data_IF_890631324369
#
_entry.id   IF_890631324369
#
_cell.length_a   1.000
_cell.length_b   1.000
_cell.length_c   1.000
_cell.angle_alpha   90.00
_cell.angle_beta   90.00
_cell.angle_gamma   90.00
#
_symmetry.space_group_name_H-M   'P 1'
#
loop_
_entity.id
_entity.type
_entity.pdbx_description
1 polymer ?
#
# COMPACT_ATOMS: atom_id res chain seq x y z
N UNK A 1 25.55 6.18 18.16
CA UNK A 1 23.69 6.35 18.81
C UNK A 1 23.31 6.20 17.50
N UNK A 2 23.96 6.05 16.03
CA UNK A 2 23.31 5.85 14.70
C UNK A 2 23.18 4.38 14.68
N UNK A 3 23.97 3.59 15.02
CA UNK A 3 23.77 2.08 14.95
C UNK A 3 22.19 1.69 15.52
N UNK A 4 21.96 1.78 16.39
CA UNK A 4 20.86 0.92 16.98
C UNK A 4 19.53 1.37 16.45
N UNK A 5 19.71 2.60 15.82
CA UNK A 5 18.34 2.53 15.45
C UNK A 5 18.25 2.02 13.87
N UNK A 6 19.23 1.03 13.21
CA UNK A 6 19.04 0.40 11.83
C UNK A 6 19.29 -0.89 12.27
N UNK A 7 18.93 -1.38 13.32
CA UNK A 7 19.27 -2.66 13.84
C UNK A 7 17.77 -3.49 13.60
N UNK A 8 16.72 -2.42 14.23
CA UNK A 8 15.24 -3.15 14.43
C UNK A 8 14.81 -2.87 12.95
N UNK A 9 15.26 -2.32 11.75
CA UNK A 9 14.77 -2.37 10.28
C UNK A 9 15.32 -3.80 10.15
N UNK A 10 16.79 -4.06 9.97
CA UNK A 10 17.92 -5.11 9.17
C UNK A 10 17.37 -6.09 10.28
N UNK A 11 16.84 -6.63 11.71
CA UNK A 11 16.40 -8.03 12.22
C UNK A 11 15.01 -7.87 11.74
N UNK A 12 14.29 -7.22 11.28
CA UNK A 12 12.38 -7.46 11.25
C UNK A 12 12.78 -7.59 9.48
N UNK A 13 13.39 -7.06 8.63
CA UNK A 13 13.87 -7.58 7.49
C UNK A 13 14.26 -9.19 7.37
N UNK A 14 15.21 -9.42 7.87
CA UNK A 14 16.08 -10.45 8.33
C UNK A 14 15.12 -11.39 8.35
N UNK A 15 14.40 -11.19 9.56
CA UNK A 15 13.64 -12.46 10.11
C UNK A 15 12.10 -12.29 8.66
N UNK A 16 11.74 -11.15 8.38
CA UNK A 16 10.55 -11.69 7.08
C UNK A 16 11.66 -12.51 5.68
N UNK A 17 13.05 -12.63 5.58
CA UNK A 17 13.92 -12.89 4.96
C UNK A 17 13.79 -15.11 4.94
N UNK A 18 13.84 -15.25 6.98
CA UNK A 18 13.82 -16.31 7.13
C UNK A 18 12.57 -17.11 6.82
N UNK A 19 11.75 -16.48 7.10
CA UNK A 19 9.98 -16.91 7.33
C UNK A 19 10.24 -16.59 5.47
N UNK A 20 10.21 -15.89 4.86
CA UNK A 20 10.24 -16.24 3.17
C UNK A 20 10.55 -17.41 2.39
N UNK A 21 12.32 -17.67 3.05
CA UNK A 21 13.04 -18.82 2.92
C UNK A 21 12.97 -20.17 3.35
N UNK A 22 12.26 -19.93 5.01
CA UNK A 22 11.45 -21.11 5.92
C UNK A 22 10.25 -21.39 5.03
N UNK A 23 9.34 -20.93 4.14
CA UNK A 23 7.54 -21.05 3.67
C UNK A 23 8.48 -21.80 1.94
N UNK A 24 9.20 -20.57 1.86
CA UNK A 24 9.82 -21.39 0.55
C UNK A 24 10.46 -23.14 0.67
N UNK A 25 11.21 -22.66 1.37
CA UNK A 25 12.01 -23.80 1.70
C UNK A 25 10.80 -25.93 2.26
N UNK A 26 9.88 -25.06 2.88
CA UNK A 26 8.87 -26.43 3.62
C UNK A 26 8.10 -26.77 2.31
N UNK A 27 7.76 -25.58 1.78
CA UNK A 27 7.09 -25.66 0.29
C UNK A 27 7.91 -26.40 -0.77
N UNK A 28 8.77 -26.23 -1.19
CA UNK A 28 10.12 -26.89 -2.66
C UNK A 28 9.90 -28.09 -1.89
N UNK A 29 10.43 -28.86 -0.30
CA UNK A 29 10.59 -30.02 -0.11
C UNK A 29 8.74 -30.55 -0.01
N UNK A 30 7.70 -29.86 0.05
CA UNK A 30 6.69 -30.76 0.05
C UNK A 30 6.54 -31.37 -1.57
N UNK A 31 6.60 -30.46 -2.32
CA UNK A 31 6.30 -30.29 -3.59
C UNK A 31 7.29 -31.41 -4.36
N UNK A 32 8.47 -31.13 -3.92
CA UNK A 32 9.40 -32.58 -3.98
C UNK A 32 8.88 -33.92 -4.08
N UNK A 33 8.70 -33.93 -2.33
CA UNK A 33 7.99 -35.16 -1.84
C UNK A 33 6.63 -35.93 -2.40
N UNK A 34 6.25 -35.14 -3.15
CA UNK A 34 4.71 -35.97 -3.57
C UNK A 34 4.87 -36.55 -5.30
N UNK A 35 6.37 -35.89 -5.44
CA UNK A 35 6.38 -36.51 -6.99
C UNK A 35 5.46 -35.51 -7.82
N UNK A 36 5.12 -34.39 -7.58
CA UNK A 36 4.48 -33.75 -8.63
C UNK A 36 4.61 -33.51 -10.20
N UNK A 37 4.06 -33.66 -10.94
CA UNK A 37 4.79 -33.30 -12.56
C UNK A 37 4.55 -31.96 -12.95
N UNK A 38 4.41 -30.99 -11.81
CA UNK A 38 4.44 -29.74 -12.31
C UNK A 38 5.13 -28.58 -10.95
N UNK A 39 5.86 -28.90 -10.49
CA UNK A 39 6.99 -28.25 -9.12
C UNK A 39 6.57 -26.57 -9.54
N UNK A 40 6.45 -25.84 -10.56
CA UNK A 40 6.51 -24.58 -10.69
C UNK A 40 5.01 -24.15 -9.72
N UNK A 41 4.36 -24.64 -10.59
CA UNK A 41 2.85 -24.75 -9.70
C UNK A 41 2.43 -24.98 -8.82
N UNK A 42 2.80 -26.21 -7.85
CA UNK A 42 3.18 -26.46 -6.53
C UNK A 42 4.10 -25.21 -5.73
N UNK A 43 4.84 -24.42 -6.23
CA UNK A 43 5.27 -23.66 -5.64
C UNK A 43 4.91 -22.39 -5.59
N UNK A 44 3.98 -22.07 -6.75
CA UNK A 44 3.75 -20.99 -6.62
C UNK A 44 2.28 -20.36 -5.90
N UNK A 45 1.16 -21.80 -5.69
CA UNK A 45 0.06 -21.84 -4.65
C UNK A 45 0.80 -21.44 -3.57
N UNK A 46 1.96 -22.48 -3.10
CA UNK A 46 2.63 -22.54 -1.48
C UNK A 46 2.74 -21.28 -0.95
N UNK A 47 3.41 -20.13 -2.33
CA UNK A 47 4.03 -18.78 -1.76
C UNK A 47 2.67 -17.88 -1.73
N UNK A 48 1.68 -18.68 -2.80
CA UNK A 48 0.70 -17.55 -3.19
C UNK A 48 0.06 -17.33 -1.64
N UNK A 49 -0.28 -18.74 -1.60
CA UNK A 49 -1.35 -18.95 0.16
C UNK A 49 -0.50 -18.56 0.84
N UNK A 50 0.77 -18.53 1.05
CA UNK A 50 1.07 -17.98 2.47
C UNK A 50 1.28 -16.30 2.37
N UNK A 51 1.64 -15.76 1.25
CA UNK A 51 1.28 -14.49 0.92
C UNK A 51 -0.30 -13.88 1.28
N UNK A 52 -0.92 -14.23 0.80
CA UNK A 52 -2.80 -14.51 1.49
C UNK A 52 -2.93 -14.33 2.86
N UNK A 53 -2.20 -15.28 3.46
CA UNK A 53 -2.50 -15.47 4.88
C UNK A 53 -1.62 -14.23 5.92
N UNK A 54 -0.38 -13.98 5.07
CA UNK A 54 0.62 -12.83 5.70
C UNK A 54 0.20 -11.77 5.38
N UNK A 55 -0.82 -11.60 4.37
CA UNK A 55 -1.21 -10.23 3.77
C UNK A 55 -2.37 -9.94 4.51
N UNK A 56 -3.50 -11.02 5.02
CA UNK A 56 -4.68 -10.81 5.80
C UNK A 56 -4.18 -10.47 7.65
N UNK A 57 -2.74 -11.28 8.08
CA UNK A 57 -2.75 -10.96 9.13
C UNK A 57 -2.10 -9.34 9.27
N UNK A 58 -1.08 -8.84 8.04
CA UNK A 58 -0.95 -7.77 8.23
C UNK A 58 -2.22 -6.27 8.01
N UNK A 59 -3.27 -6.98 7.40
CA UNK A 59 -3.75 -5.81 7.45
C UNK A 59 -4.82 -5.90 8.77
N UNK A 60 -5.07 -7.08 9.64
CA UNK A 60 -5.30 -7.12 10.94
C UNK A 60 -4.21 -6.12 11.97
N UNK A 61 -2.72 -6.46 11.75
CA UNK A 61 -1.98 -6.37 12.65
C UNK A 61 -2.05 -4.34 12.30
N UNK A 62 -2.35 -3.86 11.30
CA UNK A 62 -2.17 -2.54 10.72
C UNK A 62 -3.62 -1.85 11.11
N UNK A 63 -4.56 -2.72 11.24
CA UNK A 63 -5.63 -2.04 11.73
C UNK A 63 -5.47 -1.87 12.90
N UNK A 64 -4.94 -2.69 14.08
CA UNK A 64 -4.93 -2.94 15.90
C UNK A 64 -3.82 -1.72 15.58
N UNK A 65 -1.99 -1.43 15.20
CA UNK A 65 -0.97 -0.63 15.49
C UNK A 65 -2.12 0.85 14.83
N UNK A 66 -2.08 1.52 14.45
CA UNK A 66 -3.09 2.46 13.96
C UNK A 66 -4.30 2.82 14.87
N UNK A 67 -5.07 2.35 15.18
CA UNK A 67 -5.53 2.37 16.69
C UNK A 67 -4.89 2.57 17.62
N UNK A 68 -4.07 1.87 17.82
CA UNK A 68 -3.46 1.18 19.40
C UNK A 68 -1.96 2.61 19.40
N UNK A 69 -2.23 3.00 18.55
CA UNK A 69 -0.96 3.79 18.10
C UNK A 69 -0.98 4.96 18.95
N UNK A 70 -0.39 6.09 20.00
CA UNK A 70 -0.74 7.20 20.95
C UNK A 70 -0.66 8.56 19.56
N UNK A 71 0.21 7.92 18.38
CA UNK A 71 0.65 9.16 17.23
C UNK A 71 0.85 7.96 15.79
N UNK A 72 -0.50 7.82 14.94
CA UNK A 72 -0.58 7.41 14.08
C UNK A 72 0.83 7.98 12.97
N UNK A 73 1.63 7.00 12.22
CA UNK A 73 1.96 7.72 11.05
C UNK A 73 1.46 8.42 10.05
N UNK A 74 1.23 9.51 9.57
CA UNK A 74 0.10 9.67 8.93
C UNK A 74 0.82 10.65 7.46
N UNK A 75 0.38 10.42 6.17
CA UNK A 75 0.48 11.15 4.94
C UNK A 75 -0.18 12.30 4.95
N UNK A 76 0.52 13.69 4.71
CA UNK A 76 -0.55 14.93 5.33
C UNK A 76 0.13 15.69 4.29
N UNK A 77 -0.97 16.34 3.30
CA UNK A 77 -0.37 16.90 2.42
C UNK A 77 -0.38 18.41 3.02
N UNK A 78 0.72 19.31 2.30
CA UNK A 78 0.69 20.74 2.60
C UNK A 78 1.07 21.65 1.08
N UNK A 79 0.97 22.25 1.15
CA UNK A 79 0.90 23.60 0.30
C UNK A 79 2.29 23.50 -0.03
N UNK A 80 2.90 23.24 -1.20
CA UNK A 80 3.90 23.32 -2.31
C UNK A 80 5.00 24.57 -0.96
N UNK A 81 6.03 24.18 -0.58
CA UNK A 81 7.23 25.12 0.38
C UNK A 81 8.62 24.35 -0.19
N UNK A 82 9.17 25.16 0.14
CA UNK A 82 10.61 25.20 -0.07
C UNK A 82 11.21 26.03 0.61
N UNK A 83 12.01 25.51 2.18
CA UNK A 83 12.98 26.83 2.46
C UNK A 83 14.04 27.51 2.35
N UNK A 84 13.69 28.80 2.32
CA UNK A 84 14.43 29.82 2.02
C UNK A 84 15.28 29.85 3.03
N UNK A 85 16.49 30.11 2.56
CA UNK A 85 18.13 30.83 3.64
C UNK A 85 17.52 31.89 4.22
N UNK A 86 17.68 32.31 5.86
CA UNK A 86 17.16 33.29 6.69
C UNK A 86 17.91 34.47 5.88
N UNK A 87 17.25 35.87 5.54
CA UNK A 87 17.90 37.04 5.77
C UNK A 87 18.90 37.13 5.97
N UNK A 88 19.85 37.19 5.10
CA UNK A 88 21.42 37.09 5.53
C UNK A 88 22.13 36.08 5.87
N UNK A 89 22.11 35.44 5.56
CA UNK A 89 22.55 33.83 5.62
C UNK A 89 23.18 33.74 4.14
N UNK A 90 24.55 33.70 4.19
CA UNK A 90 25.22 33.38 3.13
C UNK A 90 26.04 32.28 3.64
N UNK A 91 26.47 31.02 2.14
CA UNK A 91 26.84 29.79 2.26
C UNK A 91 28.43 29.66 1.27
N UNK A 92 29.03 30.66 2.03
CA UNK A 92 30.13 31.19 1.61
C UNK A 92 30.97 30.00 0.33
N UNK A 93 30.47 28.64 0.63
CA UNK A 93 31.37 27.55 0.30
C UNK A 93 30.30 26.04 0.54
N UNK A 94 29.83 25.82 -0.92
CA UNK A 94 28.68 24.94 -0.77
C UNK A 94 28.45 24.12 -2.34
N UNK A 95 27.20 23.40 -2.40
CA UNK A 95 27.30 22.79 -3.31
C UNK A 95 26.97 24.09 -4.75
N UNK A 96 27.21 23.88 -6.06
CA UNK A 96 27.10 24.66 -7.24
C UNK A 96 25.57 24.78 -8.05
N UNK A 97 25.20 23.48 -7.03
CA UNK A 97 23.70 23.07 -7.55
C UNK A 97 22.87 24.21 -7.60
N UNK A 98 21.93 24.72 -8.03
CA UNK A 98 20.74 25.72 -7.35
C UNK A 98 19.63 24.65 -7.33
N UNK A 99 18.47 25.34 -6.61
CA UNK A 99 16.97 24.68 -7.16
C UNK A 99 16.29 25.66 -8.02
N UNK A 100 16.27 25.26 -8.83
CA UNK A 100 15.79 25.63 -10.06
C UNK A 100 13.98 25.86 -10.20
N UNK A 101 13.46 24.61 -9.25
CA UNK A 101 12.23 24.50 -8.71
C UNK A 101 11.77 23.92 -8.37
N UNK A 102 10.35 23.48 -7.52
CA UNK A 102 10.32 22.58 -6.58
C UNK A 102 9.85 22.85 -5.23
N UNK A 103 9.19 21.77 -4.68
CA UNK A 103 8.75 21.76 -3.16
C UNK A 103 8.59 20.55 -2.68
N UNK A 104 8.21 20.85 -0.90
CA UNK A 104 7.38 19.53 -0.74
C UNK A 104 6.24 19.76 -0.21
N UNK A 105 5.29 19.26 -0.80
CA UNK A 105 3.49 18.57 -0.82
C UNK A 105 3.47 17.68 0.36
N UNK A 106 3.88 17.05 0.96
CA UNK A 106 3.65 15.77 1.77
C UNK A 106 4.86 15.96 2.85
N UNK A 107 4.03 15.92 4.36
CA UNK A 107 4.63 15.51 5.25
C UNK A 107 4.39 14.34 6.32
N UNK A 108 5.29 13.49 6.08
CA UNK A 108 5.39 11.92 6.60
C UNK A 108 5.01 12.42 8.27
N UNK A 109 4.42 12.75 9.04
CA UNK A 109 4.24 12.85 10.98
C UNK A 109 3.69 11.98 11.17
N UNK A 110 4.53 11.83 12.50
CA UNK A 110 3.38 11.06 13.82
C UNK A 110 2.24 12.01 14.26
N UNK A 111 1.16 11.64 13.87
CA UNK A 111 0.10 12.71 15.05
C UNK A 111 -0.49 12.04 15.65
N UNK A 112 -0.38 13.16 16.86
CA UNK A 112 -1.05 13.14 18.25
C UNK A 112 -2.39 13.86 18.08
N UNK A 113 -3.57 13.28 18.94
CA UNK A 113 -4.72 14.26 19.20
C UNK A 113 -5.16 14.14 17.63
N UNK A 114 -5.55 13.72 16.90
CA UNK A 114 -6.03 13.46 15.75
C UNK A 114 -7.56 13.32 16.09
N UNK A 115 -8.95 14.24 14.87
CA UNK A 115 -10.27 13.68 15.10
C UNK A 115 -10.11 12.15 15.12
N UNK A 116 -10.39 11.79 15.33
CA UNK A 116 -11.39 9.93 15.58
C UNK A 116 -11.62 9.88 14.31
N UNK A 117 -12.49 10.73 13.62
CA UNK A 117 -13.01 10.38 11.96
C UNK A 117 -11.14 10.32 11.08
N UNK A 118 -10.89 11.06 11.51
CA UNK A 118 -9.41 11.25 10.59
C UNK A 118 -8.81 10.19 10.74
N UNK A 119 -8.53 9.57 12.24
CA UNK A 119 -7.85 8.18 11.78
C UNK A 119 -8.68 6.94 11.96
N UNK A 120 -9.71 6.91 11.69
CA UNK A 120 -10.50 6.14 11.32
C UNK A 120 -10.56 5.86 9.83
N UNK A 121 -10.78 6.62 8.60
CA UNK A 121 -10.50 6.95 7.57
C UNK A 121 -8.47 6.51 6.87
N UNK A 122 -8.06 7.12 8.04
CA UNK A 122 -6.45 6.57 7.38
C UNK A 122 -6.47 4.94 7.77
N UNK A 123 -7.07 4.49 8.83
CA UNK A 123 -6.79 2.77 9.28
C UNK A 123 -7.39 1.63 8.27
N UNK A 124 -9.13 2.85 7.76
CA UNK A 124 -9.43 2.11 6.80
C UNK A 124 -8.71 2.04 5.15
N UNK A 125 -8.52 2.99 4.91
CA UNK A 125 -7.25 3.32 3.61
C UNK A 125 -6.35 2.11 3.58
N UNK A 126 -5.17 2.24 4.86
CA UNK A 126 -4.53 1.55 4.48
C UNK A 126 -4.77 0.15 5.18
N UNK A 127 -5.81 -0.27 5.72
CA UNK A 127 -5.99 -1.53 5.11
C UNK A 127 -6.41 -2.31 3.97
N UNK A 128 -7.23 -1.20 3.25
CA UNK A 128 -7.67 -1.69 2.26
C UNK A 128 -6.74 -2.07 1.29
N UNK A 129 -5.20 -0.64 1.02
CA UNK A 129 -4.02 -1.16 0.65
C UNK A 129 -3.20 -2.30 0.79
N UNK A 130 -3.65 -2.79 2.07
CA UNK A 130 -2.59 -4.06 2.39
C UNK A 130 -3.61 -5.52 1.82
N UNK A 131 -5.10 -5.04 1.51
CA UNK A 131 -6.15 -6.57 1.24
C UNK A 131 -5.94 -6.33 -0.08
N UNK A 132 -5.64 -5.55 -1.08
CA UNK A 132 -5.34 -5.46 -2.59
C UNK A 132 -4.09 -6.70 -3.11
N UNK A 133 -3.20 -6.34 -2.39
CA UNK A 133 -1.87 -7.08 -2.84
C UNK A 133 -2.72 -9.15 -2.42
N UNK A 134 -2.97 -8.79 -1.09
CA UNK A 134 -3.76 -10.01 -0.82
C UNK A 134 -4.75 -10.88 -1.68
N UNK A 135 -5.57 -10.20 -2.07
CA UNK A 135 -6.34 -10.37 -2.99
C UNK A 135 -6.41 -10.67 -4.23
N UNK A 136 -5.25 -10.47 -4.75
CA UNK A 136 -4.19 -10.74 -6.30
C UNK A 136 -3.40 -12.07 -5.73
N UNK A 137 -2.61 -12.16 -4.60
CA UNK A 137 -2.39 -13.64 -4.38
C UNK A 137 -3.57 -15.21 -3.75
N UNK A 138 -4.24 -14.68 -3.40
CA UNK A 138 -5.22 -15.34 -3.08
C UNK A 138 -5.99 -16.23 -4.45
N UNK A 139 -5.83 -15.04 -5.38
CA UNK A 139 -6.29 -15.60 -6.94
C UNK A 139 -5.27 -16.70 -7.54
N UNK A 140 -4.26 -16.28 -7.45
CA UNK A 140 -3.18 -16.93 -7.87
C UNK A 140 -3.38 -18.29 -6.91
N UNK A 141 -3.07 -18.03 -5.62
CA UNK A 141 -3.66 -19.57 -4.95
C UNK A 141 -4.26 -20.60 -5.32
N UNK A 142 -5.50 -19.67 -5.43
CA UNK A 142 -7.22 -20.62 -6.17
C UNK A 142 -6.53 -21.17 -7.74
N UNK A 143 -5.86 -20.20 -8.45
CA UNK A 143 -5.92 -20.77 -10.06
C UNK A 143 -4.66 -21.56 -9.87
N UNK A 144 -3.89 -21.98 -9.32
CA UNK A 144 -3.01 -22.81 -9.16
C UNK A 144 -3.30 -24.46 -8.30
N UNK A 145 -3.98 -24.06 -7.26
CA UNK A 145 -5.09 -25.08 -6.58
C UNK A 145 -5.71 -26.10 -7.90
N UNK A 146 -6.65 -25.36 -8.61
CA UNK A 146 -7.48 -25.72 -9.56
C UNK A 146 -6.78 -26.34 -10.55
N UNK A 147 -5.80 -25.10 -10.88
CA UNK A 147 -5.05 -26.35 -11.99
C UNK A 147 -4.11 -27.77 -11.62
N UNK A 148 -3.23 -27.75 -10.30
CA UNK A 148 -3.04 -28.87 -9.39
C UNK A 148 -4.03 -30.03 -9.72
N UNK A 149 -5.57 -29.79 -9.60
CA UNK A 149 -7.06 -30.43 -9.13
C UNK A 149 -7.30 -30.85 -10.58
N UNK A 150 -6.59 -30.66 -11.98
CA UNK A 150 -7.02 -30.56 -13.24
C UNK A 150 -8.36 -30.35 -13.44
N UNK A 151 -9.14 -29.01 -13.20
CA UNK A 151 -10.08 -28.21 -12.84
C UNK A 151 -9.47 -26.94 -13.75
N UNK A 152 -8.59 -26.69 -14.55
CA UNK A 152 -8.38 -25.52 -15.26
C UNK A 152 -9.22 -24.25 -15.27
N UNK A 153 -10.30 -24.39 -15.55
CA UNK A 153 -11.48 -23.58 -16.22
C UNK A 153 -12.83 -23.61 -15.36
N UNK A 154 -12.73 -23.97 -14.61
CA UNK A 154 -13.52 -23.68 -13.31
C UNK A 154 -14.59 -22.67 -12.99
N UNK A 155 -15.82 -22.70 -13.00
CA UNK A 155 -17.03 -21.39 -12.55
C UNK A 155 -16.14 -20.71 -11.75
N UNK A 156 -14.95 -20.83 -10.63
CA UNK A 156 -14.89 -20.61 -9.59
C UNK A 156 -13.72 -19.82 -9.96
N UNK A 157 -12.90 -19.93 -11.10
CA UNK A 157 -12.00 -19.10 -11.26
C UNK A 157 -12.09 -17.87 -11.65
N UNK A 158 -13.59 -18.33 -12.58
CA UNK A 158 -13.88 -16.66 -13.60
C UNK A 158 -14.53 -16.00 -12.81
N UNK A 159 -15.02 -16.66 -11.29
CA UNK A 159 -15.82 -16.04 -10.18
C UNK A 159 -14.98 -15.34 -9.40
N UNK A 160 -13.56 -15.88 -8.61
CA UNK A 160 -12.67 -15.18 -7.96
C UNK A 160 -11.94 -14.38 -9.11
N UNK A 161 -11.47 -14.33 -10.47
CA UNK A 161 -10.62 -13.71 -11.40
C UNK A 161 -11.71 -12.15 -11.15
N UNK A 162 -13.28 -12.40 -11.43
CA UNK A 162 -13.93 -10.79 -11.61
C UNK A 162 -14.13 -10.25 -9.67
N UNK A 163 -14.14 -11.09 -9.09
CA UNK A 163 -14.31 -10.73 -8.12
C UNK A 163 -12.82 -9.97 -7.41
N UNK A 164 -11.69 -10.36 -7.33
CA UNK A 164 -10.63 -9.96 -7.35
C UNK A 164 -10.29 -8.79 -8.53
N UNK A 165 -10.97 -8.67 -9.49
CA UNK A 165 -11.08 -7.46 -10.62
C UNK A 165 -11.24 -5.92 -9.46
N UNK A 166 -12.96 -6.66 -9.30
CA UNK A 166 -13.54 -5.54 -8.71
C UNK A 166 -13.24 -5.29 -6.89
N UNK A 167 -12.53 -6.07 -6.53
CA UNK A 167 -11.36 -5.71 -5.28
C UNK A 167 -10.14 -4.56 -5.50
N UNK A 168 -9.25 -4.93 -6.67
CA UNK A 168 -8.67 -4.16 -6.99
C UNK A 168 -9.47 -2.80 -7.54
N UNK A 169 -10.01 -2.75 -8.40
CA UNK A 169 -10.48 -1.10 -8.97
C UNK A 169 -11.04 -0.65 -7.60
N UNK A 170 -12.20 -1.26 -7.41
CA UNK A 170 -13.09 -0.45 -6.04
C UNK A 170 -12.35 0.12 -5.01
N UNK A 171 -11.48 -1.60 -4.42
CA UNK A 171 -10.68 -1.28 -2.96
C UNK A 171 -9.56 -0.49 -3.29
N UNK A 172 -8.91 -0.15 -4.71
CA UNK A 172 -7.52 0.46 -3.93
C UNK A 172 -7.79 1.96 -4.55
N UNK A 173 -9.69 2.49 -5.67
CA UNK A 173 -9.81 3.57 -5.66
C UNK A 173 -10.59 4.30 -4.02
N UNK A 174 -10.94 3.53 -3.55
CA UNK A 174 -11.76 3.93 -2.06
C UNK A 174 -10.34 3.79 -1.06
N UNK A 175 -9.44 3.12 -1.10
CA UNK A 175 -8.11 3.10 0.19
C UNK A 175 -7.38 4.69 -0.55
N UNK A 176 -7.29 5.01 -1.69
CA UNK A 176 -6.52 6.15 -2.34
C UNK A 176 -7.34 7.48 -1.27
N UNK A 177 -8.96 7.59 -1.69
CA UNK A 177 -10.11 8.43 -1.61
C UNK A 177 -9.76 8.58 -0.25
N UNK A 178 -10.29 7.51 0.88
CA UNK A 178 -10.06 7.24 2.17
C UNK A 178 -8.74 7.84 2.81
N UNK A 179 -7.61 7.61 2.37
CA UNK A 179 -5.85 8.33 2.54
C UNK A 179 -6.06 9.79 2.35
N UNK A 180 -6.40 9.62 1.10
CA UNK A 180 -6.37 11.42 0.58
C UNK A 180 -7.17 12.57 1.61
N UNK A 181 -8.24 11.94 2.03
CA UNK A 181 -9.48 12.74 3.34
C UNK A 181 -9.05 13.10 4.59
N UNK A 182 -8.53 11.88 4.72
CA UNK A 182 -7.41 11.31 5.78
C UNK A 182 -6.58 12.50 6.13
N UNK A 183 -5.57 12.34 5.45
CA UNK A 183 -4.55 13.38 4.84
C UNK A 183 -5.05 14.63 5.08
N UNK A 184 -5.69 14.80 4.40
CA UNK A 184 -6.59 16.59 4.58
C UNK A 184 -7.09 16.71 5.53
N UNK A 185 -8.03 16.16 5.90
CA UNK A 185 -8.48 16.22 7.55
C UNK A 185 -7.27 16.67 8.40
N UNK A 186 -5.92 15.59 8.61
CA UNK A 186 -5.07 15.88 9.52
C UNK A 186 -4.25 17.08 9.20
N UNK A 187 -4.49 17.91 7.84
CA UNK A 187 -3.19 19.04 7.15
C UNK A 187 -4.52 20.24 7.76
N UNK A 188 -5.62 20.26 7.74
CA UNK A 188 -6.43 20.95 8.56
C UNK A 188 -6.07 20.74 9.96
N UNK A 189 -6.27 20.10 10.47
CA UNK A 189 -6.06 19.95 11.82
C UNK A 189 -5.03 20.19 12.56
N UNK A 190 -3.56 20.25 11.90
CA UNK A 190 -2.41 20.69 11.81
C UNK A 190 -1.60 21.65 11.62
N UNK A 191 -2.16 22.33 10.45
CA UNK A 191 -1.64 23.24 9.50
C UNK A 191 -2.75 24.43 9.51
N UNK A 192 -3.97 24.73 9.71
CA UNK A 192 -4.77 25.58 9.90
C UNK A 192 -4.25 26.92 10.75
N UNK A 193 -4.24 27.69 10.31
CA UNK A 193 -4.17 29.08 11.68
C UNK A 193 -5.48 29.80 12.02
N UNK A 194 -6.08 29.68 12.92
CA UNK A 194 -6.56 30.69 13.55
C UNK A 194 -6.44 31.85 14.23
N UNK A 195 -5.15 31.87 14.83
CA UNK A 195 -4.26 32.80 15.57
C UNK A 195 -3.22 32.49 15.72
N UNK A 196 -2.08 33.36 15.58
CA UNK A 196 -0.38 33.23 16.10
C UNK A 196 -0.04 33.96 16.85
N UNK A 197 0.94 33.91 17.86
CA UNK A 197 1.65 35.29 18.41
C UNK A 197 3.06 34.40 18.60
N UNK A 198 4.16 35.23 18.35
CA UNK A 198 5.15 35.28 18.47
C UNK A 198 6.04 36.19 19.36
N UNK A 199 7.14 36.09 19.88
CA UNK A 199 8.32 36.75 20.13
C UNK A 199 8.86 37.72 19.19
N UNK A 200 9.23 38.86 19.07
CA UNK A 200 9.82 39.57 18.03
C UNK A 200 11.05 38.63 18.11
N UNK A 201 11.20 38.16 16.98
CA UNK A 201 12.93 37.55 16.69
C UNK A 201 13.80 38.79 15.53
N UNK A 202 15.11 39.35 15.66
CA UNK A 202 15.42 40.22 15.41
C UNK A 202 15.97 39.64 13.64
N UNK A 203 15.42 40.62 12.73
CA UNK A 203 15.19 40.42 11.28
C UNK A 203 14.63 39.54 10.14
N UNK A 204 13.53 38.68 11.52
CA UNK A 204 12.84 38.11 10.74
C UNK A 204 11.28 38.69 10.96
N UNK A 205 10.60 38.95 9.56
CA UNK A 205 9.05 40.02 9.68
C UNK A 205 8.22 39.35 9.53
N UNK A 206 7.94 37.55 9.11
CA UNK A 206 7.19 36.42 9.72
C UNK A 206 8.16 35.31 9.91
N UNK A 207 8.20 34.80 11.15
CA UNK A 207 8.35 33.54 11.43
C UNK A 207 7.73 32.46 10.93
N UNK A 208 6.45 32.50 10.25
CA UNK A 208 5.55 31.57 9.76
C UNK A 208 6.05 31.25 8.63
N UNK A 209 6.53 32.32 7.51
CA UNK A 209 6.81 32.14 6.41
C UNK A 209 7.82 30.64 6.01
N UNK A 210 7.99 29.63 6.97
CA UNK A 210 9.19 28.35 6.86
C UNK A 210 7.88 27.45 7.40
N UNK A 211 6.62 28.17 7.92
CA UNK A 211 5.91 26.74 8.38
C UNK A 211 4.61 26.57 7.69
N UNK A 212 4.59 24.96 6.85
CA UNK A 212 4.14 24.29 6.26
C UNK A 212 2.25 24.69 6.38
N UNK A 213 1.81 24.74 5.03
CA UNK A 213 -0.09 25.44 4.67
C UNK A 213 -0.75 24.45 5.07
N UNK A 214 -1.87 24.25 5.42
CA UNK A 214 -2.83 23.33 5.56
C UNK A 214 -3.44 23.32 3.75
N UNK A 215 -3.66 22.30 3.01
CA UNK A 215 -4.11 22.03 2.04
C UNK A 215 -5.29 21.06 1.76
N UNK A 216 -5.62 21.16 0.76
CA UNK A 216 -6.68 19.85 0.24
C UNK A 216 -5.87 19.11 -0.84
N UNK A 217 -5.56 17.45 -0.40
CA UNK A 217 -5.19 17.08 -1.81
C UNK A 217 -6.24 15.76 -2.03
N UNK A 218 -6.93 15.75 -3.05
CA UNK A 218 -7.65 14.77 -2.85
C UNK A 218 -7.07 14.22 -4.76
N UNK A 219 -6.67 13.09 -5.11
CA UNK A 219 -6.54 12.53 -6.22
C UNK A 219 -7.04 11.44 -6.88
N UNK A 220 -7.70 10.99 -7.94
CA UNK A 220 -8.21 10.09 -8.69
C UNK A 220 -7.23 9.13 -9.12
N UNK A 221 -7.10 7.71 -8.21
CA UNK A 221 -6.02 6.51 -8.77
C UNK A 221 -6.42 6.62 -9.69
N UNK A 222 -5.93 6.37 -11.05
CA UNK A 222 -6.42 5.53 -12.48
C UNK A 222 -5.75 4.15 -12.58
N UNK A 223 -4.68 3.86 -11.82
CA UNK A 223 -3.79 2.87 -12.01
C UNK A 223 -4.80 1.65 -11.39
N UNK A 224 -5.27 1.74 -10.08
CA UNK A 224 -6.39 0.76 -9.78
C UNK A 224 -7.52 0.37 -10.79
N UNK A 225 -8.12 1.10 -11.20
CA UNK A 225 -9.57 0.92 -12.55
C UNK A 225 -8.91 0.47 -13.55
N UNK A 226 -7.74 0.85 -14.20
CA UNK A 226 -6.81 0.35 -14.99
C UNK A 226 -6.42 -1.33 -15.00
N UNK A 227 -5.70 -1.63 -13.61
CA UNK A 227 -5.93 -3.20 -13.27
C UNK A 227 -6.83 -4.23 -13.19
N UNK A 228 -8.04 -3.44 -12.38
CA UNK A 228 -8.84 -4.58 -12.58
C UNK A 228 -9.87 -4.72 -14.16
N UNK A 229 -9.86 -3.51 -14.47
CA UNK A 229 -10.10 -3.72 -16.15
C UNK A 229 -9.13 -5.05 -17.07
N UNK A 230 -7.79 -5.24 -16.85
CA UNK A 230 -6.80 -5.73 -17.12
C UNK A 230 -7.24 -7.35 -16.56
N UNK A 231 -7.67 -7.48 -15.15
CA UNK A 231 -8.10 -8.45 -14.24
C UNK A 231 -9.58 -8.96 -14.83
N UNK A 232 -10.44 -7.78 -15.20
CA UNK A 232 -11.96 -7.90 -15.57
C UNK A 232 -12.06 -8.61 -17.15
N UNK A 233 -10.82 -8.48 -18.03
CA UNK A 233 -10.64 -8.64 -19.17
C UNK A 233 -10.52 -10.20 -19.16
N UNK A 234 -9.47 -10.61 -18.38
CA UNK A 234 -8.92 -11.44 -18.18
C UNK A 234 -10.01 -12.94 -17.41
N UNK A 235 -10.91 -12.56 -16.46
CA UNK A 235 -12.17 -13.53 -16.34
C UNK A 235 -13.19 -13.88 -17.41
N UNK A 236 -13.10 -12.66 -18.79
CA UNK A 236 -14.16 -12.98 -19.37
C UNK A 236 -13.40 -14.17 -20.70
N UNK A 237 -11.38 -13.98 -20.85
CA UNK A 237 -11.47 -14.82 -21.62
C UNK A 237 -11.48 -16.05 -20.63
N UNK A 238 -11.06 -16.42 -19.06
CA UNK A 238 -11.11 -17.75 -18.67
C UNK A 238 -12.64 -18.29 -18.61
N UNK A 239 -13.88 -17.21 -18.58
CA UNK A 239 -15.23 -17.56 -18.95
C UNK A 239 -15.62 -18.07 -20.55
N UNK A 240 -15.00 -17.66 -21.33
CA UNK A 240 -14.83 -18.06 -22.96
C UNK A 240 -14.59 -19.37 -22.97
N UNK A 241 -13.17 -19.95 -22.50
CA UNK A 241 -12.20 -21.35 -22.35
C UNK A 241 -13.24 -22.11 -21.79
N UNK A 242 -13.85 -21.95 -20.61
CA UNK A 242 -14.72 -22.21 -19.82
C UNK A 242 -16.02 -23.26 -20.08
N UNK A 243 -16.54 -21.92 -21.42
CA UNK A 243 -17.49 -22.62 -22.04
C UNK A 243 -17.17 -23.32 -23.67
N UNK A 244 -16.17 -23.40 -23.76
CA UNK A 244 -15.41 -24.55 -25.07
C UNK A 244 -14.94 -25.91 -24.03
N UNK A 245 -14.34 -25.84 -23.11
CA UNK A 245 -14.46 -27.20 -22.89
C UNK A 245 -15.56 -27.96 -22.29
N UNK A 246 -16.89 -27.53 -22.26
CA UNK A 246 -17.92 -27.66 -21.77
C UNK A 246 -18.65 -27.98 -22.90
N UNK A 247 -18.39 -27.40 -24.33
CA UNK A 247 -19.26 -28.21 -25.39
C UNK A 247 -18.25 -28.95 -26.34
N UNK A 248 -17.29 -29.13 -25.96
CA UNK A 248 -15.87 -30.41 -25.98
C UNK A 248 -16.57 -31.87 -25.51
N UNK A 249 -16.45 -31.66 -24.16
CA UNK A 249 -16.66 -32.31 -23.22
C UNK A 249 -18.20 -33.29 -23.31
N UNK A 250 -19.14 -32.34 -24.27
CA UNK A 250 -20.51 -32.48 -24.44
C UNK A 250 -20.50 -33.40 -25.69
N UNK A 251 -19.33 -33.61 -26.85
CA UNK A 251 -19.67 -34.23 -27.95
C UNK A 251 -19.00 -35.42 -28.02
N UNK A 252 -18.80 -35.87 -26.68
CA UNK A 252 -17.63 -37.83 -26.51
C UNK A 252 -18.97 -38.26 -26.07
#
# INVERSE_FOLDING_TARGET
>A
MLVLWNIGPIVAIAVVIVVAATVFGVAAARARRRGDPSPVVSLALTLSAAWAAFGLLGAVISVIQNLAADAPRMSVPVAQFWPDLLPGVVIDAGPTAEVAGGGFMVAEVDVAGISPLARGLWTAGQALWTLIPTAIAALIAVACFQLLAGRAFDRIIVRVTMATAVIVAAGGTAAQLLSDIAGSMASQELFARGSAQWTEIPGIDDPFAWWPEATLNVTLPFWPIAAGLGLAALAAVFRYGSRLQRDTEGLV
#
